data_IF_720365009539
#
_entry.id   IF_720365009539
#
_cell.length_a   1.000
_cell.length_b   1.000
_cell.length_c   1.000
_cell.angle_alpha   90.00
_cell.angle_beta   90.00
_cell.angle_gamma   90.00
#
_symmetry.space_group_name_H-M   'P 1'
#
loop_
_entity.id
_entity.type
_entity.pdbx_description
1 polymer ?
#
# COMPACT_ATOMS: atom_id res chain seq x y z
N UNK A 1 -60.14 -12.01 -45.53
CA UNK A 1 -58.56 -11.71 -45.21
C UNK A 1 -57.96 -10.53 -44.33
N UNK A 2 -57.73 -10.94 -43.49
CA UNK A 2 -56.37 -10.17 -42.93
C UNK A 2 -55.99 -10.73 -41.43
N UNK A 3 -54.79 -11.17 -41.20
CA UNK A 3 -54.20 -11.59 -39.97
C UNK A 3 -53.30 -10.19 -39.50
N UNK A 4 -53.70 -10.08 -38.24
CA UNK A 4 -52.99 -9.56 -37.60
C UNK A 4 -52.79 -9.83 -36.12
N UNK A 5 -51.79 -10.83 -35.76
CA UNK A 5 -51.80 -11.44 -34.29
C UNK A 5 -50.02 -11.88 -34.27
N UNK A 6 -49.25 -10.49 -34.08
CA UNK A 6 -47.76 -11.11 -33.77
C UNK A 6 -46.34 -9.94 -33.83
N UNK A 7 -46.67 -9.06 -32.70
CA UNK A 7 -45.77 -7.73 -32.63
C UNK A 7 -45.27 -8.09 -31.42
N UNK A 8 -46.40 -7.70 -30.52
CA UNK A 8 -46.50 -7.30 -28.78
C UNK A 8 -45.48 -8.10 -27.79
N UNK A 9 -45.12 -9.38 -28.66
CA UNK A 9 -44.22 -10.67 -27.49
C UNK A 9 -42.58 -9.91 -27.57
N UNK A 10 -42.24 -9.47 -28.65
CA UNK A 10 -40.55 -9.42 -28.52
C UNK A 10 -40.09 -7.75 -27.62
N UNK A 11 -41.10 -7.19 -27.41
CA UNK A 11 -40.26 -5.62 -26.70
C UNK A 11 -39.73 -5.70 -25.42
N UNK A 12 -40.53 -6.86 -24.19
CA UNK A 12 -40.54 -7.34 -23.52
C UNK A 12 -39.23 -7.68 -23.12
N UNK A 13 -38.41 -9.00 -23.74
CA UNK A 13 -36.84 -8.91 -23.56
C UNK A 13 -35.66 -8.20 -23.26
N UNK A 14 -35.91 -7.41 -23.70
CA UNK A 14 -34.91 -5.98 -24.01
C UNK A 14 -34.85 -5.28 -22.64
N UNK A 15 -35.47 -5.49 -21.80
CA UNK A 15 -36.01 -4.34 -20.53
C UNK A 15 -35.13 -4.86 -19.24
N UNK A 16 -35.17 -6.58 -19.41
CA UNK A 16 -34.39 -7.23 -18.40
C UNK A 16 -32.65 -7.13 -17.87
N UNK A 17 -32.35 -6.52 -19.30
CA UNK A 17 -30.48 -6.57 -19.29
C UNK A 17 -29.71 -4.81 -19.24
N UNK A 18 -31.27 -3.99 -18.28
CA UNK A 18 -30.88 -2.78 -17.45
C UNK A 18 -30.93 -3.35 -16.14
N UNK A 19 -31.04 -4.28 -15.46
CA UNK A 19 -30.81 -4.65 -13.99
C UNK A 19 -29.33 -4.67 -13.95
N UNK A 20 -28.81 -3.19 -13.40
CA UNK A 20 -27.52 -3.53 -12.83
C UNK A 20 -27.31 -4.96 -11.61
N UNK A 21 -26.52 -5.45 -12.32
CA UNK A 21 -26.14 -7.02 -11.15
C UNK A 21 -26.19 -6.45 -10.16
N UNK A 22 -27.11 -6.18 -9.27
CA UNK A 22 -26.99 -5.74 -7.98
C UNK A 22 -26.44 -6.84 -7.27
N UNK A 23 -24.91 -6.59 -7.51
CA UNK A 23 -24.17 -7.94 -6.97
C UNK A 23 -24.55 -8.14 -5.28
N UNK A 24 -24.84 -9.19 -5.53
CA UNK A 24 -25.49 -9.93 -4.21
C UNK A 24 -24.17 -10.03 -3.28
N UNK A 25 -24.34 -8.64 -3.05
CA UNK A 25 -23.54 -8.18 -1.88
C UNK A 25 -23.99 -9.54 -0.44
N UNK A 26 -23.36 -10.35 -0.38
CA UNK A 26 -23.63 -11.51 0.26
C UNK A 26 -23.80 -10.42 1.80
N UNK A 27 -24.06 -10.47 2.77
CA UNK A 27 -24.18 -10.31 4.20
C UNK A 27 -22.71 -9.68 4.09
N UNK A 28 -22.26 -8.45 4.06
CA UNK A 28 -20.74 -8.18 4.21
C UNK A 28 -20.26 -8.66 5.35
N UNK A 29 -19.07 -8.88 5.73
CA UNK A 29 -18.97 -9.56 7.31
C UNK A 29 -18.41 -7.91 7.86
N UNK A 30 -19.07 -7.69 8.91
CA UNK A 30 -18.59 -6.31 9.60
C UNK A 30 -17.60 -6.38 10.75
N UNK A 31 -16.51 -5.43 11.07
CA UNK A 31 -15.84 -5.45 11.85
C UNK A 31 -16.63 -4.86 12.86
N UNK A 32 -16.90 -5.69 14.10
CA UNK A 32 -17.29 -5.19 15.35
C UNK A 32 -16.54 -4.62 16.63
N UNK A 33 -14.94 -4.90 16.31
CA UNK A 33 -14.46 -4.47 17.34
C UNK A 33 -13.07 -4.69 17.26
N UNK A 34 -11.98 -3.85 17.79
CA UNK A 34 -10.87 -3.52 17.41
C UNK A 34 -10.17 -3.53 19.17
N UNK A 35 -9.36 -4.60 19.29
CA UNK A 35 -8.85 -4.60 21.29
C UNK A 35 -7.34 -4.37 20.48
N UNK A 36 -6.47 -4.15 21.41
CA UNK A 36 -4.68 -4.32 21.71
C UNK A 36 -4.83 -4.62 23.19
N UNK A 37 -3.72 -5.80 23.21
CA UNK A 37 -3.86 -6.17 24.19
C UNK A 37 -1.80 -6.26 24.34
N UNK A 38 -0.97 -5.13 25.15
CA UNK A 38 0.48 -4.98 25.56
C UNK A 38 1.13 -5.85 26.45
N UNK A 39 1.86 -6.82 26.03
CA UNK A 39 2.72 -7.65 27.54
C UNK A 39 3.89 -6.85 27.29
N UNK A 40 4.69 -7.75 28.14
CA UNK A 40 6.05 -7.60 27.70
C UNK A 40 6.70 -8.44 27.14
N UNK A 41 6.57 -9.87 26.62
CA UNK A 41 5.98 -10.59 25.45
C UNK A 41 6.03 -9.94 24.26
N UNK A 42 5.21 -9.44 24.18
CA UNK A 42 4.85 -8.67 22.70
C UNK A 42 3.34 -8.24 22.85
N UNK A 43 2.83 -7.97 21.87
CA UNK A 43 1.39 -7.22 21.18
C UNK A 43 0.76 -7.91 20.58
N UNK A 44 -1.28 -8.59 20.97
CA UNK A 44 -1.99 -9.11 20.56
C UNK A 44 -2.97 -7.86 19.87
N UNK A 45 -3.36 -7.95 18.83
CA UNK A 45 -4.55 -7.00 17.86
C UNK A 45 -5.42 -8.44 18.01
N UNK A 46 -6.64 -8.29 18.26
CA UNK A 46 -7.86 -8.62 17.89
C UNK A 46 -9.14 -7.64 17.26
N UNK A 47 -9.25 -8.64 16.41
CA UNK A 47 -10.48 -7.96 15.60
C UNK A 47 -11.64 -8.80 15.40
N UNK A 48 -12.69 -8.08 16.19
CA UNK A 48 -13.86 -8.99 16.51
C UNK A 48 -15.04 -8.82 15.21
N UNK A 49 -15.25 -9.53 14.79
CA UNK A 49 -15.43 -10.05 13.27
C UNK A 49 -17.25 -10.37 13.37
N UNK A 50 -17.98 -9.82 12.56
CA UNK A 50 -19.67 -10.35 12.79
C UNK A 50 -19.31 -12.33 11.79
N UNK A 51 -18.89 -12.15 11.05
CA UNK A 51 -18.35 -13.48 9.87
C UNK A 51 -17.34 -14.03 9.61
N UNK A 52 -17.13 -14.88 9.09
CA UNK A 52 -15.67 -15.27 8.29
C UNK A 52 -15.42 -14.55 6.86
N UNK A 53 -14.34 -13.96 7.03
CA UNK A 53 -13.83 -13.44 6.01
C UNK A 53 -12.41 -13.95 5.48
N UNK A 54 -12.10 -13.65 4.20
CA UNK A 54 -10.82 -14.16 3.80
C UNK A 54 -10.30 -12.50 4.29
N UNK A 55 -8.71 -12.95 4.61
CA UNK A 55 -8.02 -11.98 4.88
C UNK A 55 -6.56 -12.07 4.32
N UNK A 56 -5.89 -11.05 4.03
CA UNK A 56 -4.62 -11.25 3.38
C UNK A 56 -3.31 -9.83 4.64
N UNK A 57 -2.52 -10.33 4.79
CA UNK A 57 -1.42 -9.68 5.47
C UNK A 57 0.02 -9.70 4.52
N UNK A 58 -0.18 -8.25 4.69
CA UNK A 58 1.72 -7.72 3.69
C UNK A 58 1.96 -6.72 4.35
N UNK A 59 3.67 -7.74 5.14
CA UNK A 59 4.65 -6.77 5.92
C UNK A 59 4.81 -5.87 5.06
N UNK A 60 5.21 -4.34 5.50
CA UNK A 60 5.54 -3.21 4.69
C UNK A 60 6.84 -2.35 5.99
N UNK A 61 7.76 -1.97 5.84
CA UNK A 61 8.73 -1.52 6.14
C UNK A 61 8.09 -0.19 7.56
N UNK A 62 8.47 -1.04 8.69
CA UNK A 62 7.41 -0.50 9.67
C UNK A 62 6.68 -0.36 10.01
N UNK A 63 5.42 -1.50 9.35
CA UNK A 63 4.13 -1.21 9.12
C UNK A 63 3.45 -2.80 8.68
N UNK A 64 2.10 -3.20 9.07
CA UNK A 64 1.80 -4.49 8.81
C UNK A 64 0.56 -4.12 8.30
N UNK A 65 -0.04 -4.39 7.44
CA UNK A 65 -1.16 -4.49 6.00
C UNK A 65 -1.79 -5.37 6.65
N UNK A 66 -3.40 -4.94 7.24
CA UNK A 66 -4.03 -6.16 6.88
C UNK A 66 -5.43 -5.92 6.20
N UNK A 67 -5.67 -6.89 4.96
CA UNK A 67 -6.89 -6.79 4.18
C UNK A 67 -8.01 -7.58 4.61
N UNK A 68 -8.96 -7.26 4.88
CA UNK A 68 -10.19 -7.98 5.44
C UNK A 68 -11.22 -7.80 3.78
N UNK A 69 -11.33 -9.28 2.73
CA UNK A 69 -12.14 -9.00 2.07
C UNK A 69 -13.86 -9.32 1.90
N UNK A 70 -14.26 -8.06 1.06
CA UNK A 70 -15.87 -7.82 1.89
C UNK A 70 -15.98 -7.52 2.72
N UNK A 71 -15.27 -7.30 3.75
CA UNK A 71 -15.62 -6.77 5.10
C UNK A 71 -16.15 -4.76 5.27
N UNK A 72 -16.55 -4.67 5.98
CA UNK A 72 -17.36 -3.54 5.77
C UNK A 72 -16.80 -2.94 7.35
N UNK A 73 -16.45 -1.58 7.47
CA UNK A 73 -16.20 -0.82 8.74
C UNK A 73 -17.11 -0.69 9.94
N UNK A 74 -17.52 -1.58 10.58
CA UNK A 74 -18.59 -1.03 11.85
C UNK A 74 -17.89 0.17 12.27
N UNK A 75 -18.90 0.46 13.18
CA UNK A 75 -18.97 1.86 14.10
C UNK A 75 -18.00 1.25 15.17
N UNK A 76 -16.26 1.18 15.08
CA UNK A 76 -15.25 1.02 15.99
C UNK A 76 -14.12 1.87 16.31
N UNK A 77 -15.17 2.36 17.47
CA UNK A 77 -14.12 3.16 18.40
C UNK A 77 -12.57 3.06 18.54
N UNK A 78 -11.70 3.89 17.86
CA UNK A 78 -10.33 4.06 18.04
C UNK A 78 -9.62 3.63 19.10
N UNK A 79 -9.00 2.30 18.87
CA UNK A 79 -8.14 1.89 20.06
C UNK A 79 -7.53 3.18 20.83
N UNK A 80 -7.94 3.57 22.00
CA UNK A 80 -7.67 4.57 23.29
C UNK A 80 -5.96 4.21 22.71
N UNK A 81 -5.79 5.56 23.32
CA UNK A 81 -4.22 6.06 23.36
C UNK A 81 -3.55 5.01 23.75
N UNK A 82 -2.40 4.44 22.73
CA UNK A 82 -1.95 2.81 22.77
C UNK A 82 -0.31 3.24 23.67
N UNK A 83 -0.43 2.90 24.72
CA UNK A 83 0.67 2.90 25.70
C UNK A 83 1.32 1.30 25.36
N UNK A 84 1.43 1.24 24.19
CA UNK A 84 2.27 0.17 23.54
C UNK A 84 3.84 0.44 23.23
N UNK A 85 4.54 -0.65 23.66
CA UNK A 85 6.01 -0.59 23.45
C UNK A 85 6.36 -0.93 21.94
N UNK A 86 5.41 -1.94 21.39
CA UNK A 86 5.85 -2.06 20.12
C UNK A 86 4.80 -1.49 18.71
N UNK A 87 3.95 -1.37 19.21
CA UNK A 87 2.90 -0.94 18.49
C UNK A 87 2.99 1.11 18.39
N UNK A 88 2.64 2.15 17.47
CA UNK A 88 2.81 3.28 17.53
C UNK A 88 1.52 3.39 17.07
N UNK A 89 0.87 2.74 15.84
CA UNK A 89 -0.45 3.27 16.52
C UNK A 89 -1.35 2.32 15.38
N UNK A 90 -2.93 2.26 15.47
CA UNK A 90 -3.84 0.97 13.91
C UNK A 90 -4.51 2.10 13.84
N UNK A 91 -4.98 2.10 12.58
CA UNK A 91 -5.63 2.63 11.56
C UNK A 91 -6.54 1.93 10.54
N UNK A 92 -7.79 2.41 10.95
CA UNK A 92 -8.38 1.40 10.10
C UNK A 92 -9.21 2.52 8.96
N UNK A 93 -9.21 2.17 7.50
CA UNK A 93 -9.62 2.33 5.94
C UNK A 93 -10.38 1.51 5.70
N UNK A 94 -11.54 1.91 5.12
CA UNK A 94 -12.40 1.39 3.97
C UNK A 94 -11.73 1.71 2.43
N UNK A 95 -11.59 0.07 1.69
CA UNK A 95 -10.26 0.34 0.60
C UNK A 95 -11.00 -0.38 -0.66
N UNK A 96 -11.94 -0.01 -1.65
CA UNK A 96 -12.37 -0.53 -3.05
C UNK A 96 -13.25 -2.17 -2.26
N UNK A 97 -14.35 -1.92 -1.64
CA UNK A 97 -15.25 -3.10 -1.11
C UNK A 97 -14.42 -3.70 0.17
N UNK A 98 -13.06 -3.60 0.25
CA UNK A 98 -12.50 -4.66 1.53
C UNK A 98 -12.57 -3.31 3.01
N UNK A 99 -11.92 -3.84 3.74
CA UNK A 99 -11.01 -3.16 4.80
C UNK A 99 -9.90 -3.22 5.17
N UNK A 100 -9.02 -2.41 5.22
CA UNK A 100 -7.32 -2.04 5.24
C UNK A 100 -7.41 -2.14 6.72
N UNK A 101 -7.08 -2.75 7.61
CA UNK A 101 -6.10 -2.31 8.86
C UNK A 101 -5.04 -1.92 8.76
N UNK A 102 -3.89 -1.17 9.28
CA UNK A 102 -2.72 -0.59 9.26
C UNK A 102 -1.91 -0.50 10.85
N UNK A 103 -1.17 -1.35 11.09
CA UNK A 103 -0.25 -1.42 11.87
C UNK A 103 0.71 -1.00 11.87
N UNK A 104 0.95 0.57 12.51
CA UNK A 104 2.51 0.68 12.46
C UNK A 104 3.18 0.35 13.70
N UNK A 105 4.69 -0.04 13.59
CA UNK A 105 5.50 -0.46 14.53
C UNK A 105 6.51 0.62 14.45
N UNK A 106 7.07 0.61 16.12
CA UNK A 106 8.07 1.17 16.58
C UNK A 106 9.27 0.65 16.34
N UNK A 107 9.23 -0.73 16.46
CA UNK A 107 10.36 -1.69 16.09
C UNK A 107 9.98 -2.98 15.57
N UNK A 108 11.36 -3.46 14.63
CA UNK A 108 10.78 -5.04 14.18
C UNK A 108 9.92 -6.25 14.89
N UNK A 109 8.96 -6.84 13.96
CA UNK A 109 8.48 -8.23 15.39
C UNK A 109 8.58 -9.67 13.56
N UNK A 110 8.24 -10.22 14.43
CA UNK A 110 7.71 -11.34 14.22
C UNK A 110 6.28 -11.55 14.36
N UNK A 111 5.40 -12.01 13.27
CA UNK A 111 3.99 -11.93 12.90
C UNK A 111 3.68 -13.14 13.35
N UNK A 112 1.98 -13.43 14.20
CA UNK A 112 1.52 -14.94 13.98
C UNK A 112 0.16 -14.79 13.83
N UNK A 113 -0.79 -14.87 12.54
CA UNK A 113 -2.40 -14.77 13.09
C UNK A 113 -3.12 -15.92 12.61
N UNK A 114 -4.16 -15.70 13.08
CA UNK A 114 -4.88 -16.69 12.96
C UNK A 114 -6.61 -16.55 13.25
N UNK A 115 -7.62 -17.21 12.73
CA UNK A 115 -9.29 -16.82 13.13
C UNK A 115 -9.54 -17.73 13.59
N UNK A 116 -11.05 -17.99 14.56
CA UNK A 116 -11.56 -18.20 15.06
C UNK A 116 -12.91 -18.07 14.64
N UNK A 117 -13.79 -18.99 15.11
CA UNK A 117 -15.44 -19.37 14.72
C UNK A 117 -15.98 -18.72 15.67
N UNK A 118 -15.93 -19.09 16.79
CA UNK A 118 -16.94 -18.96 17.68
C UNK A 118 -16.44 -18.24 18.76
N UNK A 119 -16.60 -16.74 18.99
CA UNK A 119 -17.24 -15.71 17.90
C UNK A 119 -15.67 -15.77 16.94
N UNK A 120 -16.01 -15.11 15.61
CA UNK A 120 -15.27 -14.60 15.10
C UNK A 120 -14.48 -13.66 15.13
N UNK A 121 -13.10 -13.83 15.06
CA UNK A 121 -11.78 -13.10 15.66
C UNK A 121 -10.96 -13.52 14.25
N UNK A 122 -9.92 -12.23 13.97
CA UNK A 122 -8.97 -12.27 13.75
C UNK A 122 -7.72 -11.98 14.97
N UNK A 123 -7.30 -12.96 15.11
CA UNK A 123 -6.29 -12.59 16.14
C UNK A 123 -4.43 -11.94 15.41
N UNK A 124 -4.20 -11.42 16.09
CA UNK A 124 -2.79 -11.09 15.42
C UNK A 124 -1.63 -10.69 16.32
N UNK A 125 -0.64 -11.98 16.37
CA UNK A 125 0.46 -11.30 17.41
C UNK A 125 1.35 -11.18 17.04
N UNK A 126 2.53 -10.04 17.49
CA UNK A 126 3.66 -9.24 17.08
C UNK A 126 4.45 -9.71 18.32
N UNK A 127 5.40 -9.87 17.59
CA UNK A 127 6.78 -10.54 18.81
C UNK A 127 7.97 -9.57 18.48
N UNK A 128 8.49 -8.64 19.53
CA UNK A 128 9.73 -7.98 19.40
C UNK A 128 10.73 -8.72 18.98
N UNK A 129 11.21 -8.42 17.76
CA UNK A 129 12.80 -8.59 16.76
C UNK A 129 13.58 -8.28 17.84
N UNK A 130 14.70 -8.97 18.12
CA UNK A 130 16.11 -8.33 19.09
C UNK A 130 16.53 -7.61 18.46
N UNK A 131 16.91 -6.21 18.56
CA UNK A 131 17.36 -5.20 18.63
C UNK A 131 18.87 -5.72 17.42
N UNK A 132 19.09 -5.36 16.43
CA UNK A 132 20.49 -5.75 15.83
C UNK A 132 21.46 -5.11 16.90
N UNK A 133 22.63 -6.22 17.36
CA UNK A 133 23.84 -5.76 18.44
C UNK A 133 24.43 -4.35 17.39
N UNK A 134 24.79 -3.37 17.34
CA UNK A 134 25.60 -2.48 16.61
C UNK A 134 26.62 -3.15 16.53
N UNK A 135 27.04 -3.13 15.37
CA UNK A 135 28.13 -3.97 14.43
C UNK A 135 29.33 -3.35 15.57
N UNK A 136 30.36 -3.86 15.70
CA UNK A 136 31.36 -3.32 16.54
C UNK A 136 32.01 -2.48 15.75
N UNK A 137 32.59 -1.07 16.31
CA UNK A 137 33.27 -0.59 15.06
C UNK A 137 34.76 -1.12 14.57
N UNK A 138 34.55 -1.15 12.83
CA UNK A 138 35.93 -1.65 12.03
C UNK A 138 36.60 -1.45 13.34
N UNK A 139 37.80 -2.18 14.19
CA UNK A 139 38.92 -1.71 15.10
C UNK A 139 39.64 -1.25 13.90
N UNK A 140 40.51 -0.07 14.83
CA UNK A 140 41.55 0.55 13.84
C UNK A 140 42.34 -0.84 13.26
N UNK A 141 42.10 -0.50 11.86
CA UNK A 141 43.47 -1.54 11.58
C UNK A 141 44.63 -1.01 11.85
N UNK A 142 45.67 -1.10 12.65
CA UNK A 142 46.86 -0.57 13.15
C UNK A 142 47.47 -0.80 11.63
N UNK A 143 47.77 0.40 11.28
CA UNK A 143 48.38 0.32 9.71
C UNK A 143 49.85 0.31 10.16
N UNK A 144 50.12 -0.82 10.41
CA UNK A 144 51.57 -1.14 10.46
C UNK A 144 52.30 -0.23 9.15
N UNK A 145 52.78 1.33 9.14
CA UNK A 145 53.44 2.13 8.06
C UNK A 145 54.61 1.31 8.80
N UNK A 146 55.05 1.15 7.29
CA UNK A 146 56.67 0.68 6.85
C UNK A 146 57.57 1.73 7.41
N UNK A 147 58.69 1.71 8.23
CA UNK A 147 59.41 2.99 8.53
C UNK A 147 60.03 3.76 7.35
N UNK A 148 59.46 4.95 7.41
CA UNK A 148 60.24 5.73 6.32
C UNK A 148 62.11 5.50 6.46
N UNK A 149 62.72 5.08 5.65
CA UNK A 149 64.10 5.39 5.24
C UNK A 149 64.64 6.21 3.99
N UNK A 150 64.31 7.41 4.75
CA UNK A 150 64.78 8.63 3.51
C UNK A 150 66.11 8.18 3.05
N UNK A 151 66.33 8.10 1.40
CA UNK A 151 67.69 8.53 0.77
C UNK A 151 66.57 9.28 -0.53
N UNK A 152 67.42 10.40 -0.90
CA UNK A 152 67.66 11.50 -2.15
C UNK A 152 67.05 10.95 -3.53
N UNK A 153 66.29 12.25 -3.22
CA UNK A 153 66.32 12.80 -5.54
C UNK A 153 67.33 12.97 -6.11
N UNK A 154 67.44 12.50 -7.07
CA UNK A 154 67.91 13.22 -8.36
C UNK A 154 66.84 14.01 -8.98
N UNK A 155 66.79 14.76 -9.19
CA UNK A 155 66.23 15.67 -10.36
C UNK A 155 66.47 15.14 -11.47
N UNK A 156 65.25 14.91 -12.56
CA UNK A 156 64.89 15.28 -13.64
C UNK A 156 63.46 15.26 -14.52
N UNK A 157 63.86 16.66 -15.40
CA UNK A 157 62.68 17.73 -16.02
C UNK A 157 61.52 16.80 -16.91
N UNK A 158 60.62 17.56 -17.00
CA UNK A 158 59.42 17.13 -17.60
C UNK A 158 59.39 16.83 -19.04
N UNK A 159 59.11 16.46 -19.65
CA UNK A 159 58.53 16.21 -21.33
C UNK A 159 57.02 17.31 -21.21
N UNK A 160 57.32 18.20 -21.91
CA UNK A 160 55.72 19.04 -22.40
C UNK A 160 55.14 17.96 -23.29
N UNK A 161 53.76 18.12 -23.51
CA UNK A 161 52.53 18.20 -24.58
C UNK A 161 52.19 16.11 -24.94
N UNK A 162 51.38 16.45 -25.51
CA UNK A 162 49.45 17.33 -25.59
C UNK A 162 48.26 16.59 -24.88
N UNK A 163 47.16 17.28 -24.84
CA UNK A 163 46.30 17.24 -25.14
C UNK A 163 45.12 16.63 -26.42
N UNK A 164 44.74 15.55 -26.39
CA UNK A 164 43.51 15.43 -27.43
C UNK A 164 42.79 16.43 -27.05
N UNK A 165 41.96 17.10 -28.71
CA UNK A 165 41.36 17.92 -28.33
C UNK A 165 39.61 17.94 -28.29
N UNK A 166 39.15 18.71 -27.45
CA UNK A 166 37.77 18.54 -27.29
C UNK A 166 36.86 18.55 -28.60
N UNK A 167 35.83 17.14 -28.60
CA UNK A 167 34.99 17.71 -29.82
C UNK A 167 33.65 17.49 -29.16
N UNK A 168 33.12 18.99 -28.99
CA UNK A 168 31.83 19.07 -29.31
C UNK A 168 31.10 20.28 -30.43
N UNK A 169 30.47 20.18 -31.03
CA UNK A 169 29.40 19.24 -31.03
C UNK A 169 27.97 18.98 -31.57
N UNK A 170 26.69 18.68 -31.34
CA UNK A 170 25.74 18.19 -32.19
C UNK A 170 25.60 16.91 -31.69
N UNK A 171 24.27 16.46 -32.11
CA UNK A 171 22.85 16.76 -31.73
C UNK A 171 21.83 16.64 -31.00
N UNK A 172 21.53 18.17 -30.86
CA UNK A 172 19.85 17.66 -30.04
C UNK A 172 18.99 16.73 -31.03
N UNK A 173 17.72 16.59 -30.17
CA UNK A 173 16.55 16.85 -30.40
C UNK A 173 15.77 17.34 -29.09
N UNK A 174 15.50 18.52 -29.56
CA UNK A 174 14.04 19.21 -28.03
C UNK A 174 13.36 18.00 -27.79
N UNK A 175 12.32 18.21 -27.06
CA UNK A 175 10.70 17.29 -26.76
C UNK A 175 10.16 17.40 -27.32
N UNK A 176 9.36 16.42 -27.91
CA UNK A 176 7.78 16.91 -28.54
C UNK A 176 7.13 16.93 -27.11
N UNK A 177 6.36 18.05 -27.47
CA UNK A 177 4.90 18.38 -27.17
C UNK A 177 3.94 17.73 -27.71
N UNK A 178 3.06 16.96 -26.81
CA UNK A 178 1.63 16.69 -27.35
C UNK A 178 0.84 17.24 -26.65
N UNK A 179 0.14 18.21 -26.65
CA UNK A 179 -1.36 18.87 -26.44
C UNK A 179 -1.54 19.75 -27.72
N UNK A 180 -2.79 19.84 -28.28
CA UNK A 180 -3.95 19.69 -27.67
C UNK A 180 -5.03 18.91 -28.51
N UNK A 181 -6.44 19.04 -28.48
CA UNK A 181 -7.52 18.62 -29.31
C UNK A 181 -8.03 17.78 -28.98
N UNK A 182 -9.37 17.62 -28.53
CA UNK A 182 -10.56 18.32 -28.63
C UNK A 182 -11.88 17.74 -27.76
N UNK A 183 -12.84 18.80 -26.87
CA UNK A 183 -13.82 18.38 -26.41
C UNK A 183 -14.90 18.09 -27.54
N UNK A 184 -16.22 17.12 -27.65
CA UNK A 184 -16.89 17.05 -27.79
C UNK A 184 -18.05 17.68 -27.13
N UNK A 185 -19.49 18.37 -27.61
CA UNK A 185 -19.82 19.43 -27.48
C UNK A 185 -21.11 19.27 -26.24
N UNK A 186 -21.13 21.00 -25.78
CA UNK A 186 -22.54 20.75 -24.98
C UNK A 186 -23.26 21.42 -25.95
N UNK A 187 -24.33 20.84 -26.26
CA UNK A 187 -25.59 20.71 -26.93
C UNK A 187 -26.71 21.07 -26.08
N UNK A 188 -27.38 22.36 -26.17
CA UNK A 188 -27.93 23.17 -25.14
C UNK A 188 -29.42 22.41 -25.20
N UNK A 189 -30.70 23.45 -24.72
CA UNK A 189 -32.03 23.31 -24.71
C UNK A 189 -32.66 21.83 -24.32
N UNK A 190 -33.16 21.63 -23.66
CA UNK A 190 -34.84 22.58 -23.38
C UNK A 190 -35.34 22.70 -21.79
N UNK A 191 -35.54 23.86 -21.01
CA UNK A 191 -37.11 24.07 -21.24
C UNK A 191 -37.96 23.24 -20.92
N UNK A 192 -37.88 22.74 -19.09
CA UNK A 192 -39.09 22.83 -18.82
C UNK A 192 -39.75 23.35 -17.44
N UNK A 193 -39.63 24.47 -17.17
CA UNK A 193 -40.42 24.90 -16.49
C UNK A 193 -41.96 24.15 -15.75
N UNK A 194 -42.79 24.70 -14.94
CA UNK A 194 -43.75 24.29 -14.38
C UNK A 194 -43.65 23.19 -13.27
N UNK A 195 -45.33 23.34 -12.06
CA UNK A 195 -45.35 24.20 -11.47
C UNK A 195 -45.02 24.37 -10.53
#
# INVERSE_FOLDING_TARGET
MSKARGRYLLTLILCLSLIPLISARGEGTRLMGLRCRSSDGGSRITLDLSGETRYEITPARGKILITLKGCESGIVPPPNRLEDKLIRSISIKPVGGDLMVTIELKRRANLSAFMTRSPYKLIVDLYPLPKPKPNPDPKPQLSLTPPKTAVKSPLRRPPKKPLPPQLKPEGKPEPKPLTPVTSPPVEDKDDTGFP
#
